data_IF_363832201096
#
_entry.id   IF_363832201096
#
_cell.length_a   1.000
_cell.length_b   1.000
_cell.length_c   1.000
_cell.angle_alpha   90.00
_cell.angle_beta   90.00
_cell.angle_gamma   90.00
#
_symmetry.space_group_name_H-M   'P 1'
#
loop_
_entity.id
_entity.type
_entity.pdbx_description
1 polymer ?
#
# COMPACT_ATOMS: atom_id res chain seq x y z
N UNK A 1 -19.15 -0.16 -12.11
CA UNK A 1 -18.06 -0.58 -13.01
C UNK A 1 -17.56 -2.30 -13.02
N UNK A 2 -17.68 -2.59 -14.17
CA UNK A 2 -17.58 -3.78 -14.03
C UNK A 2 -16.55 -4.40 -14.01
N UNK A 3 -15.91 -5.33 -12.98
CA UNK A 3 -14.62 -6.21 -13.09
C UNK A 3 -13.80 -6.32 -14.22
N UNK A 4 -14.16 -6.44 -15.23
CA UNK A 4 -13.45 -6.37 -16.76
C UNK A 4 -12.50 -5.34 -16.95
N UNK A 5 -12.42 -4.31 -16.35
CA UNK A 5 -11.61 -3.28 -16.84
C UNK A 5 -10.61 -2.76 -15.93
N UNK A 6 -10.20 -3.89 -14.74
CA UNK A 6 -8.83 -4.28 -14.28
C UNK A 6 -7.63 -5.38 -14.51
N UNK A 7 -8.17 -6.10 -15.59
CA UNK A 7 -7.50 -6.90 -15.97
C UNK A 7 -6.52 -6.91 -16.96
N UNK A 8 -6.59 -5.38 -18.23
CA UNK A 8 -6.10 -4.74 -19.15
C UNK A 8 -4.62 -3.98 -18.86
N UNK A 9 -4.46 -3.94 -17.91
CA UNK A 9 -3.38 -3.47 -16.45
C UNK A 9 -2.12 -3.90 -15.97
N UNK A 10 -2.35 -5.25 -16.35
CA UNK A 10 -1.50 -6.27 -16.00
C UNK A 10 -0.41 -6.54 -16.64
N UNK A 11 0.57 -5.70 -16.64
CA UNK A 11 2.06 -6.36 -17.82
C UNK A 11 2.73 -6.79 -17.31
N UNK A 12 3.01 -8.44 -17.64
CA UNK A 12 4.32 -9.53 -17.10
C UNK A 12 5.34 -8.74 -17.81
N UNK A 13 6.22 -8.38 -17.25
CA UNK A 13 7.71 -8.06 -17.95
C UNK A 13 8.46 -7.67 -16.78
N UNK A 14 9.80 -8.23 -16.80
CA UNK A 14 11.10 -7.64 -15.51
C UNK A 14 12.36 -7.59 -16.62
N UNK A 15 13.29 -6.90 -16.33
CA UNK A 15 14.76 -7.00 -16.93
C UNK A 15 15.53 -7.17 -15.37
N UNK A 16 15.15 -7.74 -14.72
CA UNK A 16 16.04 -8.48 -13.14
C UNK A 16 15.33 -9.72 -12.90
N UNK A 17 16.63 -10.34 -12.79
CA UNK A 17 15.80 -12.08 -12.74
C UNK A 17 15.50 -12.20 -10.91
N UNK A 18 15.44 -11.01 -10.35
CA UNK A 18 15.06 -10.78 -8.68
C UNK A 18 13.28 -10.39 -9.04
N UNK A 19 12.61 -10.00 -9.62
CA UNK A 19 11.03 -9.14 -9.73
C UNK A 19 10.75 -10.03 -11.03
N UNK A 20 9.36 -10.91 -11.24
CA UNK A 20 8.78 -11.12 -12.37
C UNK A 20 7.48 -10.28 -12.47
N UNK A 21 6.71 -10.33 -11.17
CA UNK A 21 5.58 -9.35 -11.45
C UNK A 21 5.63 -7.73 -11.39
N UNK A 22 5.79 -6.63 -12.20
CA UNK A 22 5.17 -5.63 -12.88
C UNK A 22 4.15 -5.03 -12.47
N UNK A 23 3.42 -4.01 -11.70
CA UNK A 23 2.33 -3.70 -11.84
C UNK A 23 2.48 -2.46 -11.65
N UNK A 24 2.28 -1.29 -13.31
CA UNK A 24 1.93 -0.16 -13.82
C UNK A 24 0.53 0.36 -13.69
N UNK A 25 0.51 1.02 -12.79
CA UNK A 25 -0.36 1.95 -12.86
C UNK A 25 -0.17 3.14 -13.47
N UNK A 26 -0.67 3.87 -14.75
CA UNK A 26 -0.72 5.50 -15.17
C UNK A 26 -2.56 5.71 -15.33
N UNK A 27 -2.26 7.11 -15.44
CA UNK A 27 -3.52 8.11 -15.54
C UNK A 27 -4.65 8.07 -14.37
N UNK A 28 -3.68 8.84 -13.03
CA UNK A 28 -4.17 9.41 -12.17
C UNK A 28 -4.75 8.62 -11.15
N UNK A 29 -4.69 7.38 -10.80
CA UNK A 29 -5.26 6.15 -9.97
C UNK A 29 -5.21 5.73 -8.76
N UNK A 30 -6.32 6.70 -7.93
CA UNK A 30 -6.54 5.87 -6.40
C UNK A 30 -6.43 4.64 -6.68
N UNK A 31 -5.76 4.14 -6.27
CA UNK A 31 -5.51 2.54 -5.89
C UNK A 31 -4.48 2.31 -4.91
N UNK A 32 -4.93 0.84 -3.99
CA UNK A 32 -4.02 0.57 -3.25
C UNK A 32 -4.06 -0.76 -3.21
N UNK A 33 -2.30 -1.23 -3.98
CA UNK A 33 -2.38 -2.60 -3.75
C UNK A 33 -2.09 -3.01 -2.59
N UNK A 34 -3.07 -4.27 -2.15
CA UNK A 34 -2.97 -5.11 -0.83
C UNK A 34 -1.70 -6.13 -0.94
N UNK A 35 -0.54 -5.86 -0.36
CA UNK A 35 0.25 -7.39 -0.51
C UNK A 35 0.87 -8.09 0.85
N UNK A 36 1.17 -9.22 0.69
CA UNK A 36 0.92 -10.16 1.49
C UNK A 36 2.24 -10.99 1.32
N UNK A 37 3.20 -10.88 2.26
CA UNK A 37 3.95 -11.56 2.76
C UNK A 37 4.33 -12.86 2.48
N UNK A 38 5.29 -13.78 2.03
CA UNK A 38 6.78 -12.66 2.39
C UNK A 38 6.75 -12.23 0.66
N UNK A 39 7.47 -11.27 0.71
CA UNK A 39 7.49 -10.33 -0.82
C UNK A 39 8.32 -9.52 -0.88
N UNK A 40 9.48 -9.35 -1.49
CA UNK A 40 10.04 -7.96 -1.68
C UNK A 40 9.78 -6.80 -2.52
N UNK A 41 9.07 -5.97 -2.39
CA UNK A 41 8.71 -4.69 -3.66
C UNK A 41 9.72 -3.51 -3.71
N UNK A 42 9.74 -3.24 -5.13
CA UNK A 42 10.41 -1.98 -5.26
C UNK A 42 9.00 -1.22 -5.88
N UNK A 43 9.53 0.18 -5.68
CA UNK A 43 8.59 0.83 -6.35
C UNK A 43 9.94 1.86 -7.11
N UNK A 44 8.72 2.46 -8.41
CA UNK A 44 9.15 3.00 -9.25
C UNK A 44 8.00 4.58 -9.05
N UNK A 45 8.46 5.83 -9.00
CA UNK A 45 7.22 6.57 -8.60
C UNK A 45 6.95 6.96 -7.23
N UNK A 46 6.23 7.69 -6.96
CA UNK A 46 5.52 8.03 -5.57
C UNK A 46 4.31 6.74 -4.93
N UNK A 47 4.81 5.76 -4.05
CA UNK A 47 3.82 5.40 -3.34
C UNK A 47 4.37 5.32 -1.73
N UNK A 48 3.11 5.28 -1.20
CA UNK A 48 3.15 5.00 0.29
C UNK A 48 2.64 3.85 1.47
N UNK A 49 2.95 3.75 2.23
CA UNK A 49 2.35 2.12 3.15
C UNK A 49 2.12 3.10 4.44
N UNK A 50 0.84 3.52 4.85
CA UNK A 50 0.25 4.20 6.34
C UNK A 50 1.13 5.89 6.22
N UNK A 51 1.24 6.13 4.92
CA UNK A 51 1.32 7.69 4.82
C UNK A 51 2.74 7.99 4.70
N UNK A 52 4.23 6.75 4.58
CA UNK A 52 5.68 6.45 4.70
C UNK A 52 5.49 6.52 3.71
N UNK A 53 6.16 7.18 2.52
CA UNK A 53 6.79 7.19 1.07
C UNK A 53 7.84 6.10 1.12
N UNK A 54 7.32 4.95 0.39
CA UNK A 54 8.50 3.83 0.17
C UNK A 54 8.92 3.63 -1.07
N UNK A 55 10.01 3.13 -1.75
CA UNK A 55 10.51 2.72 -2.86
C UNK A 55 10.98 1.59 -2.68
N UNK A 56 11.34 1.09 -1.90
CA UNK A 56 12.02 -0.41 -1.75
C UNK A 56 11.17 -1.22 -0.06
N UNK A 57 10.69 -2.40 -0.41
CA UNK A 57 10.21 -2.89 0.83
C UNK A 57 10.62 -4.47 0.97
N UNK A 58 10.43 -4.91 2.53
CA UNK A 58 10.46 -6.64 2.58
C UNK A 58 9.14 -6.78 3.36
N UNK A 59 8.61 -7.71 3.05
CA UNK A 59 7.20 -7.83 3.84
C UNK A 59 7.17 -9.36 3.97
N UNK A 60 7.37 -9.35 5.44
CA UNK A 60 7.61 -10.45 6.62
C UNK A 60 6.61 -11.64 6.23
N UNK A 61 6.71 -12.81 5.97
CA UNK A 61 5.37 -13.98 6.37
C UNK A 61 4.30 -13.54 7.79
N UNK A 62 3.45 -13.58 6.87
CA UNK A 62 1.84 -13.60 7.26
C UNK A 62 1.79 -12.00 7.77
N UNK A 63 2.49 -11.43 7.16
CA UNK A 63 2.31 -9.80 7.20
C UNK A 63 1.80 -9.41 5.86
N UNK A 64 0.69 -8.43 6.04
CA UNK A 64 -0.10 -7.45 5.21
C UNK A 64 0.12 -6.19 4.99
N UNK A 65 0.42 -5.25 3.92
CA UNK A 65 0.74 -3.76 3.53
C UNK A 65 -0.07 -3.40 2.60
N UNK A 66 -0.77 -2.30 3.01
CA UNK A 66 -1.38 -1.48 1.79
C UNK A 66 -0.15 -0.61 0.93
N UNK A 67 0.01 -0.91 0.05
CA UNK A 67 1.36 -0.18 -0.78
C UNK A 67 -0.08 0.78 -1.90
N UNK A 68 -0.39 2.25 -1.38
CA UNK A 68 -0.95 3.35 -2.08
C UNK A 68 -0.28 4.00 -3.07
N UNK A 69 -0.82 4.30 -4.20
CA UNK A 69 -0.06 5.01 -5.13
C UNK A 69 -0.69 6.47 -5.13
N UNK A 70 0.61 7.41 -5.20
CA UNK A 70 -0.78 9.36 -4.73
C UNK A 70 0.07 10.06 -6.36
N UNK A 71 0.39 9.25 -7.05
CA UNK A 71 0.74 9.89 -9.12
C UNK A 71 1.15 8.17 -9.53
N UNK A 72 1.40 8.65 -10.76
CA UNK A 72 1.46 7.44 -11.25
C UNK A 72 2.61 6.71 -10.93
N UNK A 73 2.79 5.49 -10.82
CA UNK A 73 3.99 4.87 -10.34
C UNK A 73 3.84 3.02 -10.80
N UNK A 74 4.50 2.60 -10.39
CA UNK A 74 5.43 0.98 -10.69
C UNK A 74 5.41 0.33 -9.94
N UNK A 75 4.93 -0.92 -9.59
CA UNK A 75 5.30 -2.04 -8.36
C UNK A 75 6.07 -2.61 -9.02
N UNK A 76 7.03 -3.34 -8.60
CA UNK A 76 7.78 -4.27 -8.91
C UNK A 76 7.68 -5.61 -7.62
N UNK A 77 7.40 -6.82 -7.95
CA UNK A 77 6.88 -8.02 -6.52
C UNK A 77 7.94 -9.14 -7.32
N UNK A 78 8.42 -9.47 -6.00
CA UNK A 78 9.22 -10.77 -6.03
C UNK A 78 8.54 -11.68 -6.86
N UNK A 79 8.82 -13.08 -7.52
CA UNK A 79 7.97 -14.04 -7.65
C UNK A 79 7.29 -14.19 -6.62
N UNK A 80 5.77 -15.44 -7.12
CA UNK A 80 5.10 -16.40 -6.39
C UNK A 80 4.24 -15.05 -5.41
N UNK A 81 4.77 -13.70 -5.05
CA UNK A 81 3.92 -12.97 -4.79
C UNK A 81 2.38 -12.73 -4.49
N UNK A 82 1.33 -12.75 -3.74
CA UNK A 82 0.25 -12.77 -3.46
C UNK A 82 -0.16 -10.95 -3.10
N UNK A 83 -0.82 -10.28 -3.98
CA UNK A 83 -1.91 -9.24 -4.04
C UNK A 83 -3.09 -9.25 -4.26
N UNK A 84 -3.22 -8.29 -3.85
CA UNK A 84 -4.75 -7.46 -4.47
C UNK A 84 -5.11 -6.58 -4.85
N UNK A 85 -5.59 -5.78 -6.06
CA UNK A 85 -5.46 -4.49 -5.86
C UNK A 85 -6.91 -4.14 -5.59
N UNK A 86 -6.87 -2.95 -4.99
CA UNK A 86 -8.19 -2.06 -4.52
C UNK A 86 -8.65 -0.70 -5.34
N UNK A 87 -9.67 -0.43 -5.21
CA UNK A 87 -9.59 1.29 -5.57
C UNK A 87 -9.78 1.88 -4.78
N UNK A 88 -9.28 2.50 -4.13
CA UNK A 88 -8.91 3.83 -3.30
C UNK A 88 -7.76 3.74 -2.36
N UNK A 89 -7.83 5.32 -1.56
CA UNK A 89 -6.68 5.01 -0.49
C UNK A 89 -7.94 4.46 0.98
N UNK A 90 -7.29 2.90 1.45
CA UNK A 90 -6.94 2.33 2.32
C UNK A 90 -7.40 3.24 3.80
N UNK A 91 -6.69 4.35 3.66
CA UNK A 91 -6.52 4.86 5.26
C UNK A 91 -7.59 6.31 5.23
N UNK A 92 -8.69 5.61 5.84
CA UNK A 92 -10.23 6.08 6.18
C UNK A 92 -9.73 7.79 6.43
N UNK A 93 -10.61 8.79 6.12
CA UNK A 93 -10.69 9.83 6.02
C UNK A 93 -10.66 10.85 7.50
N UNK A 94 -11.11 9.47 8.42
CA UNK A 94 -11.53 9.73 9.55
C UNK A 94 -10.28 10.07 10.34
N UNK A 95 -9.20 9.19 9.72
CA UNK A 95 -7.87 9.08 10.42
C UNK A 95 -7.55 10.50 10.41
N UNK A 96 -6.90 10.79 8.97
CA UNK A 96 -6.83 12.49 8.68
C UNK A 96 -7.11 13.08 9.57
N UNK A 97 -8.14 13.27 9.94
CA UNK A 97 -8.65 14.34 10.65
C UNK A 97 -8.49 14.57 12.47
N UNK A 98 -7.51 13.46 12.49
CA UNK A 98 -6.59 13.09 13.96
C UNK A 98 -5.37 13.96 14.11
N UNK A 99 -4.72 14.17 13.01
CA UNK A 99 -3.62 15.15 12.60
C UNK A 99 -4.45 16.54 12.86
N UNK A 100 -5.41 16.77 12.78
CA UNK A 100 -5.90 18.15 13.23
C UNK A 100 -5.64 18.89 14.54
N UNK A 101 -5.91 17.49 15.54
CA UNK A 101 -5.84 18.39 17.13
C UNK A 101 -4.16 17.56 17.25
N UNK A 102 -3.97 18.87 18.51
CA UNK A 102 -2.78 19.05 19.37
C UNK A 102 -2.95 17.63 20.25
N UNK A 103 -1.84 16.71 20.60
CA UNK A 103 -1.60 15.48 21.59
C UNK A 103 -0.61 15.75 22.05
N UNK A 104 -0.47 15.62 23.88
CA UNK A 104 0.70 15.13 24.26
C UNK A 104 1.13 13.51 23.93
N UNK A 105 -0.05 12.63 24.51
CA UNK A 105 -0.02 11.34 24.03
C UNK A 105 -1.45 11.01 24.17
N UNK A 106 -1.65 9.65 23.32
CA UNK A 106 -2.94 8.98 22.66
C UNK A 106 -2.77 7.11 23.87
N UNK A 107 -4.25 6.84 23.30
CA UNK A 107 -4.14 5.52 23.53
C UNK A 107 -5.40 5.38 22.42
N UNK A 108 -5.16 4.44 21.98
CA UNK A 108 -5.85 3.26 21.03
C UNK A 108 -6.22 2.16 21.59
N UNK A 109 -7.27 1.77 21.34
CA UNK A 109 -8.46 0.63 21.99
C UNK A 109 -9.45 0.55 20.81
N UNK A 110 -10.43 -1.00 21.22
CA UNK A 110 -10.76 -1.46 20.27
C UNK A 110 -10.85 -3.10 20.06
N UNK A 111 -11.92 -3.26 18.99
CA UNK A 111 -12.09 -4.68 19.40
C UNK A 111 -10.27 -5.54 17.93
N UNK A 112 -10.42 -6.73 18.59
CA UNK A 112 -9.83 -7.51 17.41
C UNK A 112 -9.94 -7.58 15.86
N UNK A 113 -8.62 -6.42 15.25
CA UNK A 113 -8.50 -6.37 13.90
C UNK A 113 -9.59 -5.72 13.16
N UNK A 114 -9.62 -4.16 14.48
CA UNK A 114 -10.24 -3.42 13.90
C UNK A 114 -8.93 -2.41 13.31
N UNK A 115 -8.00 -2.32 13.01
CA UNK A 115 -6.86 -1.63 12.38
C UNK A 115 -6.45 -0.97 13.61
N UNK A 116 -6.14 -0.69 14.74
CA UNK A 116 -5.38 -0.22 16.18
C UNK A 116 -4.31 0.06 15.46
N UNK A 117 -3.59 -1.13 15.36
CA UNK A 117 -2.20 -0.60 14.80
C UNK A 117 -1.80 -0.26 13.23
N UNK A 118 -2.46 -0.61 12.27
CA UNK A 118 -2.36 0.61 11.13
C UNK A 118 -2.43 2.15 11.29
N UNK A 119 -3.72 2.07 11.88
CA UNK A 119 -3.68 3.72 13.00
C UNK A 119 -2.64 4.06 13.70
N UNK A 120 -2.19 3.23 14.08
CA UNK A 120 -0.64 3.79 15.34
C UNK A 120 0.58 4.21 14.36
N UNK A 121 0.99 3.27 13.31
CA UNK A 121 1.80 3.02 12.48
C UNK A 121 1.24 4.49 11.48
N UNK A 122 0.52 4.69 11.17
CA UNK A 122 0.09 5.59 10.29
C UNK A 122 0.24 6.59 10.70
N UNK A 123 -0.46 7.06 11.79
CA UNK A 123 0.30 8.36 13.34
C UNK A 123 1.35 8.90 13.22
N UNK A 124 2.04 7.42 13.69
CA UNK A 124 3.51 7.34 13.71
C UNK A 124 4.35 8.04 12.77
N UNK A 125 3.91 7.55 11.21
CA UNK A 125 4.66 8.51 10.40
C UNK A 125 3.82 10.09 10.54
N UNK A 126 3.13 10.44 10.34
CA UNK A 126 2.96 11.49 9.73
C UNK A 126 2.93 12.86 11.26
N UNK A 127 2.81 12.27 12.19
CA UNK A 127 3.47 13.08 13.76
C UNK A 127 5.02 13.00 13.59
#
# INVERSE_FOLDING_TARGET
>A
MPLDTLQDQLYFYSESPDFLVMISYSDNKDVTVIVKGPSHVKVKGRASVFGCEVNELHIPENKTLPIYFEEDATLFLSEGSFFIPVKGNTIPSSWKKVLDYEFKSFFIYGSSDSGKSSLATYLSNMI
#
